data_IF_929890115741
#
_entry.id   IF_929890115741
#
_cell.length_a   1.000
_cell.length_b   1.000
_cell.length_c   1.000
_cell.angle_alpha   90.00
_cell.angle_beta   90.00
_cell.angle_gamma   90.00
#
_symmetry.space_group_name_H-M   'P 1'
#
loop_
_entity.id
_entity.type
_entity.pdbx_description
1 polymer ?
#
# COMPACT_ATOMS: atom_id res chain seq x y z
N UNK A 1 6.52 0.94 9.25
CA UNK A 1 6.08 0.58 7.96
C UNK A 1 6.53 -0.94 8.05
N UNK A 2 7.03 -1.63 8.62
CA UNK A 2 6.71 -3.37 8.81
C UNK A 2 4.90 -3.44 8.45
N UNK A 3 4.49 -2.79 9.59
CA UNK A 3 2.91 -3.18 9.63
C UNK A 3 2.23 -2.72 8.39
N UNK A 4 2.06 -1.93 7.63
CA UNK A 4 1.96 -1.28 7.02
C UNK A 4 1.62 -2.26 5.66
N UNK A 5 3.12 -2.95 5.07
CA UNK A 5 3.53 -4.00 4.42
C UNK A 5 2.52 -5.43 4.58
N UNK A 6 2.56 -5.39 5.66
CA UNK A 6 2.16 -6.88 5.91
C UNK A 6 0.26 -6.37 6.04
N UNK A 7 -0.22 -5.42 5.60
CA UNK A 7 -1.77 -5.05 6.23
C UNK A 7 -1.63 -5.41 4.24
N UNK A 8 -1.06 -4.21 3.78
CA UNK A 8 -0.98 -4.26 2.38
C UNK A 8 -1.14 -5.96 1.54
N UNK A 9 -0.32 -6.76 2.02
CA UNK A 9 0.16 -8.22 1.36
C UNK A 9 -1.05 -9.35 1.66
N UNK A 10 -2.17 -8.77 3.12
CA UNK A 10 -2.89 -9.47 3.53
C UNK A 10 -4.34 -9.42 2.60
N UNK A 11 -3.97 -8.56 2.08
CA UNK A 11 -5.24 -7.18 1.24
C UNK A 11 -5.49 -7.78 -0.14
N UNK A 12 -3.73 -7.28 -0.53
CA UNK A 12 -3.60 -7.05 -2.20
C UNK A 12 -3.96 -8.15 -3.13
N UNK A 13 -4.03 -9.55 -2.36
CA UNK A 13 -4.35 -10.69 -3.42
C UNK A 13 -5.84 -11.02 -3.77
N UNK A 14 -6.95 -10.16 -2.54
CA UNK A 14 -8.08 -10.01 -2.50
C UNK A 14 -8.77 -9.14 -3.40
N UNK A 15 -8.32 -8.06 -3.86
CA UNK A 15 -8.78 -6.70 -4.44
C UNK A 15 -8.12 -6.67 -5.81
N UNK A 16 -8.77 -6.16 -6.89
CA UNK A 16 -8.81 -6.06 -8.25
C UNK A 16 -8.02 -5.52 -8.60
N UNK A 17 -7.27 -5.63 -9.67
CA UNK A 17 -5.80 -4.62 -10.09
C UNK A 17 -6.05 -2.73 -9.77
N UNK A 18 -7.25 -3.30 -10.33
CA UNK A 18 -7.82 -1.39 -10.32
C UNK A 18 -7.83 -1.27 -9.05
N UNK A 19 -8.10 -1.35 -7.68
CA UNK A 19 -8.12 -0.77 -6.48
C UNK A 19 -6.97 -1.05 -5.34
N UNK A 20 -5.96 -1.93 -6.15
CA UNK A 20 -4.38 -1.36 -5.57
C UNK A 20 -4.16 -0.47 -4.80
N UNK A 21 -4.29 0.79 -5.61
CA UNK A 21 -4.05 2.07 -5.71
C UNK A 21 -5.06 2.69 -4.51
N UNK A 22 -5.73 2.00 -4.21
CA UNK A 22 -7.33 2.45 -3.26
C UNK A 22 -6.49 1.46 -1.85
N UNK A 23 -5.62 0.98 -1.95
CA UNK A 23 -5.58 0.13 -1.04
C UNK A 23 -4.05 0.54 -0.31
N UNK A 24 -3.46 1.13 -1.27
CA UNK A 24 -2.24 1.77 -1.04
C UNK A 24 -2.62 3.00 -0.53
N UNK A 25 -3.90 3.63 -1.24
CA UNK A 25 -3.78 4.74 -0.48
C UNK A 25 -4.56 4.86 1.10
N UNK A 26 -5.40 3.56 1.56
CA UNK A 26 -6.05 3.15 2.81
C UNK A 26 -4.71 3.28 4.10
N UNK A 27 -3.77 1.95 3.30
CA UNK A 27 -2.70 2.01 4.26
C UNK A 27 -2.03 3.30 4.78
N UNK A 28 -1.88 3.94 3.78
CA UNK A 28 -1.11 4.95 3.92
C UNK A 28 -1.77 5.87 5.29
N UNK A 29 -2.96 5.91 4.87
CA UNK A 29 -3.60 6.75 6.03
C UNK A 29 -3.68 5.91 7.50
N UNK A 30 -3.95 4.82 6.77
CA UNK A 30 -4.01 4.46 8.54
C UNK A 30 -3.51 3.80 9.35
N UNK A 31 -1.78 4.20 8.64
CA UNK A 31 -0.72 4.08 9.11
C UNK A 31 0.65 5.31 9.02
N UNK A 32 -0.30 6.40 9.04
CA UNK A 32 0.42 7.72 9.26
C UNK A 32 1.19 7.70 8.37
N UNK A 33 1.50 7.20 7.24
CA UNK A 33 2.79 7.08 6.33
C UNK A 33 3.00 8.66 5.83
N UNK A 34 4.59 8.73 5.96
CA UNK A 34 5.21 10.19 5.60
C UNK A 34 5.19 9.62 3.90
N UNK A 35 5.37 10.72 2.94
CA UNK A 35 5.65 11.35 1.09
C UNK A 35 6.44 9.87 1.05
N UNK A 36 8.10 9.90 2.11
CA UNK A 36 8.66 8.72 1.71
C UNK A 36 8.24 7.57 1.39
N UNK A 37 7.62 6.66 2.44
CA UNK A 37 6.82 5.70 2.76
C UNK A 37 5.74 5.46 1.68
N UNK A 38 5.06 6.37 1.66
CA UNK A 38 3.92 6.14 0.71
C UNK A 38 4.91 6.38 -1.03
N UNK A 39 5.40 6.42 -1.15
CA UNK A 39 6.40 6.45 -2.41
C UNK A 39 6.97 5.23 -2.62
N UNK A 40 7.76 4.48 -1.53
CA UNK A 40 8.44 3.36 -1.67
C UNK A 40 7.04 2.07 -2.18
N UNK A 41 5.89 2.03 -0.86
CA UNK A 41 4.79 0.78 -0.95
C UNK A 41 4.63 1.15 -2.59
N UNK A 42 4.23 2.45 -3.08
CA UNK A 42 3.95 2.48 -4.58
C UNK A 42 4.56 1.75 -5.44
N UNK A 43 5.61 2.06 -5.07
CA UNK A 43 7.01 1.75 -6.19
C UNK A 43 6.80 0.15 -5.59
N UNK A 44 6.77 -0.61 -4.79
CA UNK A 44 6.97 -1.65 -4.76
C UNK A 44 5.99 -2.19 -4.95
N UNK A 45 4.64 -2.01 -4.88
CA UNK A 45 3.28 -2.74 -5.00
C UNK A 45 2.57 -2.69 -6.60
N UNK A 46 2.80 -1.06 -7.51
CA UNK A 46 2.16 -0.36 -8.01
C UNK A 46 3.07 -0.47 -9.52
N UNK A 47 4.21 0.42 -9.28
CA UNK A 47 5.12 0.55 -10.30
C UNK A 47 6.30 -0.17 -10.13
N UNK A 48 7.01 0.43 -11.43
CA UNK A 48 8.42 -0.04 -11.49
C UNK A 48 8.95 0.39 -12.09
#
# INVERSE_FOLDING_TARGET
MTKAIKYILSKINKVPNGETEKLLHEASEMFNLNSVQREYIFRRFIGH
#
